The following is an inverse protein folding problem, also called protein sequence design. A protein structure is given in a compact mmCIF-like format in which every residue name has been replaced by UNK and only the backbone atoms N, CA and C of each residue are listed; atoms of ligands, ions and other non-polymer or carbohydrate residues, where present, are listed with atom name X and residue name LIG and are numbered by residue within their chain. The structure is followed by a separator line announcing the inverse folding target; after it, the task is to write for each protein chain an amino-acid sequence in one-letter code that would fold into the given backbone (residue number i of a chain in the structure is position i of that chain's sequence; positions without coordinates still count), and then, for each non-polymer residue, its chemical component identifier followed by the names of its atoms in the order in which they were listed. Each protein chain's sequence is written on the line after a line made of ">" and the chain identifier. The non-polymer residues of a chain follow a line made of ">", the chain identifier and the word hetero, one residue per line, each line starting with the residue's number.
data_IF_404431028529
#
_entry.id   IF_404431028529
#
_cell.length_a   1.000
_cell.length_b   1.000
_cell.length_c   1.000
_cell.angle_alpha   90.00
_cell.angle_beta   90.00
_cell.angle_gamma   90.00
#
_symmetry.space_group_name_H-M   'P 1'
#
loop_
_entity.id
_entity.type
_entity.pdbx_description
1 polymer ?
#
# COMPACT_ATOMS: atom_id res chain seq x y z
N UNK A 1 -2.53 -27.48 18.34
CA UNK A 1 -2.11 -26.23 18.51
C UNK A 1 -2.76 -25.46 17.09
N UNK A 2 -3.41 -24.37 17.22
CA UNK A 2 -3.91 -23.54 16.14
C UNK A 2 -2.84 -22.69 16.28
N UNK A 3 -2.57 -21.76 14.84
CA UNK A 3 -1.90 -20.63 14.77
C UNK A 3 -2.64 -19.77 14.05
N UNK A 4 -3.17 -18.74 14.97
CA UNK A 4 -4.08 -17.66 13.62
C UNK A 4 -2.90 -16.26 13.67
N UNK A 5 -3.24 -15.79 12.07
CA UNK A 5 -2.30 -14.64 11.59
C UNK A 5 -2.96 -13.61 11.28
N UNK A 6 -1.98 -12.81 11.21
CA UNK A 6 -3.09 -11.38 10.32
C UNK A 6 -4.13 -10.82 10.72
N UNK A 7 -4.54 -11.15 12.57
CA UNK A 7 -5.55 -10.33 12.37
C UNK A 7 -5.57 -9.14 13.83
N UNK A 8 -6.74 -8.00 12.89
CA UNK A 8 -6.30 -7.00 13.19
C UNK A 8 -6.36 -6.62 14.57
N UNK A 9 -5.74 -5.81 14.82
CA UNK A 9 -5.60 -5.28 16.24
C UNK A 9 -7.09 -4.86 17.09
N UNK A 10 -7.76 -4.54 16.55
CA UNK A 10 -9.14 -4.07 16.71
C UNK A 10 -10.07 -5.10 16.18
N UNK A 11 -9.84 -6.13 15.72
CA UNK A 11 -10.90 -7.44 15.38
C UNK A 11 -11.63 -7.74 16.78
N UNK A 12 -12.89 -8.27 17.28
CA UNK A 12 -13.37 -8.85 18.01
C UNK A 12 -12.92 -9.97 18.05
N UNK A 13 -12.37 -10.65 17.13
CA UNK A 13 -11.93 -11.84 17.25
C UNK A 13 -10.89 -12.19 18.28
N UNK A 14 -9.90 -11.11 18.58
CA UNK A 14 -9.24 -10.91 19.58
C UNK A 14 -9.50 -11.12 21.06
N UNK A 15 -10.88 -10.45 21.10
CA UNK A 15 -11.61 -10.74 22.51
C UNK A 15 -12.15 -12.24 22.75
N UNK A 16 -12.64 -12.47 21.90
CA UNK A 16 -13.66 -13.78 21.50
C UNK A 16 -12.70 -15.15 21.45
N UNK A 17 -11.30 -14.89 21.40
CA UNK A 17 -10.39 -16.25 21.30
C UNK A 17 -9.72 -16.18 22.99
N UNK A 18 -9.65 -15.14 23.56
CA UNK A 18 -9.68 -14.95 24.90
C UNK A 18 -10.31 -15.87 25.49
N UNK A 19 -11.68 -15.52 25.64
CA UNK A 19 -13.19 -16.04 26.04
C UNK A 19 -13.00 -17.43 25.89
N UNK A 20 -13.31 -17.81 24.55
CA UNK A 20 -13.28 -19.00 24.41
C UNK A 20 -12.21 -20.32 24.51
N UNK A 21 -11.01 -19.77 24.51
CA UNK A 21 -9.85 -20.64 25.05
C UNK A 21 -9.69 -21.06 25.99
N UNK A 22 -10.13 -19.91 27.53
CA UNK A 22 -10.39 -20.04 28.87
C UNK A 22 -11.55 -21.20 29.21
N UNK A 23 -12.44 -21.15 28.73
CA UNK A 23 -13.59 -21.97 28.51
C UNK A 23 -13.50 -23.43 28.18
N UNK A 24 -12.79 -23.45 26.90
CA UNK A 24 -12.62 -25.22 26.68
C UNK A 24 -11.27 -25.27 27.36
N UNK A 25 -10.77 -24.28 28.31
CA UNK A 25 -8.80 -25.51 28.71
C UNK A 25 -8.22 -25.42 27.32
N UNK A 26 -7.80 -24.04 27.02
CA UNK A 26 -6.77 -23.86 25.87
C UNK A 26 -6.24 -22.56 26.14
N UNK A 27 -5.00 -22.41 26.54
CA UNK A 27 -4.00 -21.39 26.64
C UNK A 27 -3.89 -20.54 25.15
N UNK A 28 -4.00 -19.07 25.70
CA UNK A 28 -4.09 -18.47 24.30
C UNK A 28 -3.16 -17.25 24.58
N UNK A 29 -1.99 -17.39 23.76
CA UNK A 29 -0.89 -16.30 23.90
C UNK A 29 -1.12 -15.50 22.39
N UNK A 30 -1.80 -14.42 22.49
CA UNK A 30 -1.60 -13.36 21.77
C UNK A 30 -0.68 -12.15 21.63
N UNK A 31 -0.17 -11.77 20.40
CA UNK A 31 0.92 -11.00 20.29
C UNK A 31 0.91 -10.45 19.14
N UNK A 32 1.47 -8.97 18.96
CA UNK A 32 1.84 -8.15 17.96
C UNK A 32 2.67 -8.63 17.01
N UNK A 33 2.12 -8.93 15.30
CA UNK A 33 2.98 -9.70 14.70
C UNK A 33 3.87 -8.50 13.80
N UNK A 34 2.76 -7.47 13.40
CA UNK A 34 3.47 -7.16 12.17
C UNK A 34 3.01 -5.51 12.47
N UNK A 35 3.66 -4.36 12.20
CA UNK A 35 3.08 -3.29 11.94
C UNK A 35 2.73 -2.66 10.57
N UNK A 36 0.74 -2.03 10.70
CA UNK A 36 0.40 -1.87 9.78
C UNK A 36 -0.26 -0.45 9.76
N UNK A 37 0.56 0.08 9.04
CA UNK A 37 0.05 2.16 9.28
C UNK A 37 -0.69 2.51 8.44
N UNK A 38 -1.55 3.40 8.93
CA UNK A 38 -2.82 3.85 7.97
C UNK A 38 -3.19 4.90 8.31
N UNK A 39 -3.26 5.67 7.30
CA UNK A 39 -3.58 7.66 7.14
C UNK A 39 -5.13 7.03 7.37
N UNK A 40 -5.85 7.97 8.11
CA UNK A 40 -7.18 8.33 8.47
C UNK A 40 -7.12 9.60 7.19
N UNK A 41 -8.22 9.54 6.42
CA UNK A 41 -8.24 10.52 4.66
C UNK A 41 -9.01 11.71 5.21
N UNK A 42 -8.85 12.59 5.23
CA UNK A 42 -9.42 13.81 5.18
C UNK A 42 -10.71 14.53 4.70
N UNK A 43 -11.44 15.43 4.56
CA UNK A 43 -12.13 15.66 3.71
C UNK A 43 -11.68 15.73 2.39
N UNK A 44 -10.88 16.59 2.56
CA UNK A 44 -10.12 17.67 1.39
C UNK A 44 -8.57 17.49 1.57
N UNK A 45 -7.80 17.69 0.33
CA UNK A 45 -6.63 17.67 0.21
C UNK A 45 -5.59 18.45 1.23
N UNK A 46 -6.22 19.38 1.58
CA UNK A 46 -5.64 20.71 1.92
C UNK A 46 -5.85 20.23 3.69
N UNK A 47 -6.71 20.30 3.60
CA UNK A 47 -7.07 19.88 5.34
C UNK A 47 -6.41 18.44 5.46
N UNK A 48 -5.90 17.44 4.86
CA UNK A 48 -5.41 16.03 5.15
C UNK A 48 -3.72 16.95 5.25
N UNK A 49 -2.79 17.81 4.29
CA UNK A 49 -2.05 18.58 4.08
C UNK A 49 -1.38 19.27 5.52
N UNK A 50 -2.72 19.80 5.88
CA UNK A 50 -2.72 20.62 7.19
C UNK A 50 -2.15 19.68 8.34
N UNK A 51 -2.73 18.49 8.65
CA UNK A 51 -2.98 17.75 9.25
C UNK A 51 -1.36 16.81 9.74
N UNK A 52 -0.47 17.25 8.41
CA UNK A 52 0.82 16.70 8.52
C UNK A 52 2.02 17.88 8.73
N UNK A 53 2.74 17.08 9.28
CA UNK A 53 3.88 17.69 10.20
C UNK A 53 4.71 19.20 8.80
N UNK A 54 4.69 20.14 9.48
CA UNK A 54 5.00 21.42 8.67
C UNK A 54 6.28 20.79 8.05
N UNK A 55 6.97 20.17 8.26
CA UNK A 55 8.32 20.03 7.11
C UNK A 55 8.37 19.08 6.07
N UNK A 56 7.17 17.90 6.27
CA UNK A 56 6.58 17.23 5.52
C UNK A 56 5.95 17.27 4.66
N UNK A 57 4.92 18.43 4.90
CA UNK A 57 3.79 19.24 4.20
C UNK A 57 4.52 20.04 3.11
N UNK A 58 5.62 20.61 3.48
CA UNK A 58 6.62 21.81 2.23
C UNK A 58 6.89 20.97 1.70
N UNK A 59 7.60 19.61 1.69
CA UNK A 59 7.90 18.37 1.17
C UNK A 59 7.50 17.89 0.23
N UNK A 60 6.71 17.55 0.52
CA UNK A 60 5.01 17.50 -0.21
C UNK A 60 5.15 18.23 -1.42
N UNK A 61 4.55 18.80 -0.77
CA UNK A 61 3.99 20.45 -1.53
C UNK A 61 5.57 20.42 -2.99
N UNK A 62 6.56 20.60 -2.30
CA UNK A 62 7.97 21.24 -3.11
C UNK A 62 7.77 20.31 -4.72
N UNK A 63 7.72 19.00 -4.34
CA UNK A 63 8.07 17.49 -4.80
C UNK A 63 6.98 17.37 -5.76
N UNK A 64 5.70 18.14 -5.65
CA UNK A 64 4.43 17.75 -6.67
C UNK A 64 4.53 19.41 -7.50
N UNK A 65 4.98 20.47 -7.08
CA UNK A 65 5.01 21.45 -8.16
C UNK A 65 6.13 20.98 -9.00
N UNK A 66 7.31 20.33 -8.07
CA UNK A 66 7.99 20.24 -9.30
C UNK A 66 7.57 19.25 -10.43
N UNK A 67 7.08 18.66 -10.30
CA UNK A 67 6.15 17.99 -10.86
C UNK A 67 5.40 18.28 -12.08
N UNK A 68 4.07 18.77 -11.43
CA UNK A 68 3.67 19.77 -12.31
C UNK A 68 4.18 20.68 -13.34
N UNK A 69 5.36 21.48 -12.59
CA UNK A 69 6.40 22.53 -13.82
C UNK A 69 6.52 21.46 -14.87
N UNK A 70 7.20 20.10 -14.93
CA UNK A 70 7.36 19.40 -15.85
C UNK A 70 6.17 18.29 -16.57
N UNK A 71 5.01 19.11 -16.31
CA UNK A 71 3.79 18.03 -16.97
C UNK A 71 4.00 17.38 -18.22
N UNK A 72 4.55 18.39 -18.76
CA UNK A 72 4.67 17.56 -20.49
C UNK A 72 5.47 16.46 -20.57
N UNK A 73 6.66 16.18 -19.65
CA UNK A 73 7.28 14.85 -19.31
C UNK A 73 6.73 14.09 -18.07
N UNK A 74 6.25 14.61 -17.60
CA UNK A 74 5.98 14.10 -15.93
C UNK A 74 4.37 13.73 -16.28
N UNK A 75 4.04 12.43 -15.85
CA UNK A 75 2.56 11.69 -15.92
C UNK A 75 2.36 10.38 -15.48
N UNK A 76 1.17 10.11 -15.01
CA UNK A 76 0.66 9.47 -14.00
C UNK A 76 -0.78 8.92 -14.24
N UNK A 77 -1.00 7.46 -14.46
CA UNK A 77 -2.06 6.80 -14.35
C UNK A 77 -2.22 6.06 -14.01
N UNK A 78 -3.76 5.12 -14.05
CA UNK A 78 -3.88 4.29 -13.47
C UNK A 78 -4.27 3.26 -14.42
N UNK A 79 -3.70 1.74 -14.33
CA UNK A 79 -4.17 0.36 -15.27
C UNK A 79 -5.83 0.57 -15.71
N UNK A 80 -6.05 0.48 -16.51
CA UNK A 80 -7.61 0.38 -16.73
C UNK A 80 -8.44 -0.14 -17.80
N UNK A 81 -6.85 -0.89 -18.91
CA UNK A 81 -7.31 -1.18 -20.21
C UNK A 81 -6.61 -3.13 -19.89
N UNK A 82 -7.96 -3.86 -20.26
CA UNK A 82 -8.07 -5.24 -20.61
C UNK A 82 -6.85 -5.61 -21.27
N UNK A 83 -6.67 -4.82 -22.43
CA UNK A 83 -5.25 -5.50 -23.62
C UNK A 83 -4.32 -4.80 -23.35
N UNK A 84 -4.04 -4.08 -22.30
CA UNK A 84 -2.62 -3.83 -21.80
C UNK A 84 -2.32 -4.32 -20.78
N UNK A 85 -3.55 -4.99 -19.99
CA UNK A 85 -3.19 -5.07 -18.45
C UNK A 85 -2.00 -6.09 -18.69
N UNK A 86 -1.58 -6.83 -19.32
CA UNK A 86 -0.51 -8.29 -18.70
C UNK A 86 1.29 -7.14 -19.02
N UNK A 87 1.05 -6.36 -20.27
CA UNK A 87 2.30 -5.69 -20.45
C UNK A 87 2.60 -4.33 -19.01
N UNK A 88 1.30 -4.01 -18.05
CA UNK A 88 1.47 -3.15 -17.27
C UNK A 88 2.18 -4.20 -16.42
N UNK A 89 1.64 -5.17 -15.68
CA UNK A 89 1.85 -6.04 -15.08
C UNK A 89 3.48 -6.11 -15.37
N UNK A 90 3.90 -6.97 -15.95
CA UNK A 90 5.36 -7.26 -16.46
C UNK A 90 6.32 -5.74 -16.03
N UNK A 91 5.85 -4.55 -16.63
CA UNK A 91 6.27 -3.49 -16.47
C UNK A 91 6.17 -3.05 -14.79
N UNK A 92 5.55 -3.77 -14.47
CA UNK A 92 5.20 -3.51 -12.42
C UNK A 92 6.19 -3.82 -12.20
N UNK A 93 6.45 -5.56 -12.58
CA UNK A 93 7.39 -6.29 -11.82
C UNK A 93 8.81 -6.04 -11.89
N UNK A 94 8.59 -5.42 -13.35
CA UNK A 94 10.48 -4.60 -14.25
C UNK A 94 11.05 -3.93 -12.79
N UNK A 95 9.97 -3.14 -12.66
CA UNK A 95 10.46 -2.13 -11.26
C UNK A 95 10.31 -2.47 -9.82
N UNK A 96 9.79 -3.56 -9.58
CA UNK A 96 10.05 -4.05 -8.63
C UNK A 96 11.63 -4.86 -8.59
N UNK A 97 12.45 -5.83 -9.65
CA UNK A 97 13.03 -6.24 -9.59
C UNK A 97 14.39 -5.05 -9.80
N UNK A 98 14.09 -3.81 -9.35
CA UNK A 98 15.22 -2.82 -8.92
C UNK A 98 15.70 -2.60 -8.14
N UNK A 99 15.15 -3.33 -7.37
CA UNK A 99 15.31 -3.62 -5.57
C UNK A 99 15.57 -5.06 -5.53
N UNK A 100 16.56 -5.16 -4.59
CA UNK A 100 17.47 -6.50 -4.60
C UNK A 100 16.56 -7.12 -4.01
N UNK A 101 15.97 -6.89 -2.76
CA UNK A 101 14.94 -8.24 -1.92
C UNK A 101 13.56 -8.11 -2.95
N UNK A 102 13.26 -7.03 -3.11
CA UNK A 102 12.01 -7.28 -4.26
C UNK A 102 12.14 -8.63 -5.19
N UNK A 103 13.26 -8.54 -5.52
CA UNK A 103 13.95 -9.25 -7.28
C UNK A 103 13.37 -10.42 -6.02
N UNK A 104 14.97 -10.93 -4.95
CA UNK A 104 14.47 -12.20 -4.52
C UNK A 104 12.85 -12.84 -4.37
N UNK A 105 12.15 -12.11 -3.76
CA UNK A 105 10.47 -11.84 -3.35
C UNK A 105 10.12 -12.60 -4.40
N UNK A 106 10.07 -11.95 -5.76
CA UNK A 106 9.62 -11.94 -7.17
C UNK A 106 9.84 -13.81 -7.77
N UNK A 107 10.00 -14.75 -7.02
CA UNK A 107 10.40 -15.98 -7.75
C UNK A 107 9.27 -15.98 -9.09
N UNK A 108 9.43 -17.45 -9.86
CA UNK A 108 8.27 -17.64 -10.45
C UNK A 108 7.05 -17.72 -10.16
N UNK A 109 6.73 -18.66 -9.02
CA UNK A 109 5.56 -18.93 -8.28
C UNK A 109 5.13 -17.85 -7.77
N UNK A 110 5.77 -16.95 -7.06
CA UNK A 110 5.18 -15.60 -6.83
C UNK A 110 4.83 -14.57 -7.67
N UNK A 111 5.55 -14.38 -8.99
CA UNK A 111 5.32 -13.65 -10.34
C UNK A 111 3.40 -14.27 -10.60
N UNK A 112 3.54 -15.37 -10.57
CA UNK A 112 2.60 -16.44 -11.17
C UNK A 112 1.37 -15.93 -10.37
N UNK A 113 1.27 -15.89 -8.91
CA UNK A 113 0.13 -15.84 -8.37
C UNK A 113 -0.55 -14.36 -8.02
N UNK A 114 0.79 -13.34 -7.91
CA UNK A 114 0.79 -11.67 -7.89
C UNK A 114 -0.25 -11.68 -9.44
N UNK A 115 0.26 -12.13 -10.59
CA UNK A 115 -0.41 -11.92 -11.79
C UNK A 115 -1.94 -12.45 -11.83
N UNK A 116 -2.19 -13.89 -11.53
CA UNK A 116 -3.30 -14.06 -10.91
C UNK A 116 -4.26 -13.13 -10.01
N UNK A 117 -3.97 -12.99 -9.00
CA UNK A 117 -4.54 -11.77 -7.97
C UNK A 117 -4.94 -10.92 -8.61
N UNK A 118 -3.70 -10.20 -9.64
CA UNK A 118 -4.22 -9.12 -10.26
C UNK A 118 -5.23 -8.42 -11.33
N UNK A 119 -4.84 -9.91 -11.78
CA UNK A 119 -6.10 -10.35 -13.02
C UNK A 119 -7.54 -10.27 -12.61
N UNK A 120 -7.69 -11.32 -11.30
CA UNK A 120 -8.65 -11.29 -10.61
C UNK A 120 -9.20 -9.73 -10.13
N UNK A 121 -8.10 -9.29 -9.17
CA UNK A 121 -8.81 -7.71 -9.18
C UNK A 121 -9.13 -6.92 -9.85
N UNK A 122 -8.77 -7.15 -11.02
CA UNK A 122 -9.28 -6.34 -12.46
C UNK A 122 -10.49 -6.63 -12.70
N UNK A 123 -10.96 -8.10 -12.99
CA UNK A 123 -12.31 -7.86 -13.13
C UNK A 123 -13.26 -7.99 -12.38
N UNK A 124 -13.22 -8.01 -10.91
CA UNK A 124 -14.03 -7.55 -9.89
C UNK A 124 -13.91 -5.95 -9.79
N UNK A 125 -13.16 -4.94 -10.45
CA UNK A 125 -12.96 -3.73 -9.86
C UNK A 125 -12.33 -3.12 -8.73
N UNK A 126 -11.60 -3.94 -8.01
CA UNK A 126 -10.74 -3.76 -7.38
C UNK A 126 -9.06 -3.32 -7.46
N UNK A 127 -8.66 -3.88 -8.66
CA UNK A 127 -7.42 -3.24 -8.83
C UNK A 127 -6.98 -1.75 -8.83
N UNK A 128 -6.32 -1.31 -8.21
CA UNK A 128 -5.80 -0.02 -8.58
C UNK A 128 -4.06 -0.70 -8.59
N UNK A 129 -3.61 -0.55 -9.99
CA UNK A 129 -2.08 -0.58 -10.69
C UNK A 129 -1.77 0.47 -11.21
N UNK A 130 -0.92 1.53 -10.21
CA UNK A 130 -0.47 2.60 -11.05
C UNK A 130 1.06 3.14 -11.16
N UNK A 131 0.82 4.14 -12.36
CA UNK A 131 2.20 4.28 -12.79
C UNK A 131 2.21 5.70 -12.61
N UNK A 132 3.78 6.75 -12.32
CA UNK A 132 4.03 7.52 -13.05
C UNK A 132 5.47 6.92 -13.91
N UNK A 133 5.14 8.15 -14.98
CA UNK A 133 5.99 7.98 -16.53
C UNK A 133 6.84 9.44 -16.23
N UNK A 134 7.92 9.24 -16.80
CA UNK A 134 8.76 10.45 -17.13
C UNK A 134 9.40 9.93 -18.31
N UNK A 135 9.18 11.09 -18.91
CA UNK A 135 9.39 11.31 -20.65
C UNK A 135 9.13 9.71 -21.58
N UNK A 136 7.76 9.27 -21.00
CA UNK A 136 6.76 8.10 -21.52
C UNK A 136 7.86 6.47 -21.35
N UNK A 137 8.56 6.68 -20.12
CA UNK A 137 9.65 5.56 -19.24
C UNK A 137 8.87 5.70 -18.29
N UNK A 138 8.19 4.28 -17.42
CA UNK A 138 7.97 4.02 -16.14
C UNK A 138 8.90 4.14 -15.50
N UNK A 139 8.69 5.52 -14.04
CA UNK A 139 10.22 5.72 -12.96
C UNK A 139 9.42 4.98 -11.71
N UNK A 140 7.85 5.31 -11.59
CA UNK A 140 7.18 4.11 -10.32
C UNK A 140 5.73 3.47 -10.66
N UNK A 141 5.39 2.59 -9.79
CA UNK A 141 4.52 1.86 -9.96
C UNK A 141 4.22 1.55 -8.26
N UNK A 142 2.95 1.31 -7.88
CA UNK A 142 2.43 0.91 -6.65
C UNK A 142 0.71 -0.17 -7.12
N UNK A 143 0.79 -1.06 -6.67
CA UNK A 143 0.07 -1.93 -6.54
C UNK A 143 -0.79 -1.93 -5.92
N UNK A 144 -2.14 -1.02 -5.51
CA UNK A 144 -2.91 -1.44 -4.41
C UNK A 144 -4.17 -2.17 -4.87
N UNK A 145 -5.40 -1.93 -4.16
CA UNK A 145 -6.61 -2.38 -4.01
C UNK A 145 -7.31 -1.66 -3.63
N UNK A 146 -8.52 -1.23 -4.15
CA UNK A 146 -9.70 0.01 -3.61
C UNK A 146 -10.65 -1.33 -3.00
N UNK A 147 -11.00 -1.45 -1.78
CA UNK A 147 -12.16 -2.44 -1.34
C UNK A 147 -12.55 -1.42 0.05
N UNK A 148 -13.55 -1.34 -0.07
CA UNK A 148 -14.98 -0.56 0.66
C UNK A 148 -14.14 0.93 0.72
N UNK A 149 -14.27 1.16 1.91
CA UNK A 149 -13.48 2.33 2.36
C UNK A 149 -12.20 2.66 2.26
N UNK A 150 -11.55 1.44 1.67
CA UNK A 150 -9.91 1.52 2.06
C UNK A 150 -9.47 1.59 0.58
N UNK A 151 -8.04 2.23 0.53
CA UNK A 151 -7.01 1.92 -0.65
C UNK A 151 -5.60 1.31 0.03
N UNK A 152 -5.39 0.33 -0.43
CA UNK A 152 -4.23 -1.05 0.42
C UNK A 152 -3.78 -0.91 -0.57
N UNK A 153 -2.57 -0.42 0.02
CA UNK A 153 -1.10 0.43 -0.87
C UNK A 153 -0.36 -1.55 -0.15
N UNK A 154 -0.08 -2.75 -1.45
CA UNK A 154 -0.02 -3.98 -1.61
C UNK A 154 1.86 -3.90 -1.82
N UNK A 155 1.96 -3.24 -2.49
CA UNK A 155 3.80 -3.30 -3.12
C UNK A 155 3.86 -2.15 -3.71
N UNK A 156 5.04 -1.87 -4.81
CA UNK A 156 5.46 -0.82 -5.37
C UNK A 156 6.51 -1.14 -6.22
N UNK A 157 7.08 -0.05 -7.30
CA UNK A 157 8.66 -0.46 -7.58
C UNK A 157 8.86 0.70 -8.51
N UNK A 158 10.53 1.10 -8.55
CA UNK A 158 10.72 1.93 -8.84
C UNK A 158 12.30 2.12 -9.40
N UNK A 159 12.13 3.12 -10.29
CA UNK A 159 13.40 2.89 -10.83
C UNK A 159 14.06 4.18 -10.69
N UNK A 160 15.53 4.04 -9.94
CA UNK A 160 16.71 4.87 -9.21
C UNK A 160 16.61 5.61 -10.29
N UNK A 161 17.02 5.73 -11.52
CA UNK A 161 17.49 6.74 -12.15
C UNK A 161 16.87 7.38 -12.62
N UNK A 162 15.63 8.00 -11.92
CA UNK A 162 14.87 8.62 -12.01
C UNK A 162 14.91 9.35 -10.43
N UNK A 163 15.87 9.17 -9.43
CA UNK A 163 15.24 9.52 -7.95
C UNK A 163 15.26 10.74 -7.85
N UNK A 164 16.35 12.23 -8.79
CA UNK A 164 15.70 13.19 -9.20
C UNK A 164 14.31 13.94 -9.42
N UNK A 165 13.71 13.26 -9.69
CA UNK A 165 12.15 13.65 -9.78
C UNK A 165 11.27 12.61 -8.21
N UNK A 166 12.16 11.78 -7.80
CA UNK A 166 11.23 11.56 -6.06
C UNK A 166 10.13 11.06 -6.74
N UNK A 167 10.10 9.72 -7.52
CA UNK A 167 8.47 9.26 -8.63
C UNK A 167 7.75 8.85 -7.83
N UNK A 168 8.47 8.02 -6.68
CA UNK A 168 7.55 7.21 -5.47
C UNK A 168 7.04 8.28 -4.63
N UNK A 169 7.47 9.41 -4.51
CA UNK A 169 7.19 10.48 -3.37
C UNK A 169 6.17 10.88 -4.19
N UNK A 170 5.76 11.12 -5.39
CA UNK A 170 5.20 11.88 -6.23
C UNK A 170 3.75 11.25 -6.48
N UNK A 171 3.87 9.73 -7.00
CA UNK A 171 3.14 9.11 -7.27
C UNK A 171 2.18 8.86 -5.74
N UNK A 172 3.33 8.41 -4.45
CA UNK A 172 2.25 8.49 -3.44
C UNK A 172 1.40 9.47 -3.11
N UNK A 173 1.86 10.95 -3.55
CA UNK A 173 0.88 11.72 -2.92
C UNK A 173 -0.21 12.11 -3.86
N UNK A 174 -0.20 11.52 -5.22
CA UNK A 174 -1.14 11.61 -5.94
C UNK A 174 -2.22 10.62 -6.23
N UNK A 175 -1.54 8.73 -5.17
CA UNK A 175 -2.59 8.29 -5.15
C UNK A 175 -3.44 8.56 -3.43
N UNK A 176 -2.81 8.89 -2.69
CA UNK A 176 -3.53 10.03 -1.44
C UNK A 176 -4.70 10.99 -2.01
N UNK A 177 -4.09 11.54 -2.99
CA UNK A 177 -5.23 12.56 -3.48
C UNK A 177 -6.12 11.96 -4.13
N UNK A 178 -6.14 11.40 -4.98
CA UNK A 178 -7.37 10.28 -5.79
C UNK A 178 -7.86 9.14 -4.65
N UNK A 179 -7.59 9.22 -3.47
CA UNK A 179 -8.04 8.43 -2.30
C UNK A 179 -9.31 9.28 -2.18
N UNK A 180 -8.65 10.70 -1.33
CA UNK A 180 -9.18 11.49 -1.08
C UNK A 180 -10.44 11.78 -1.96
N UNK A 181 -10.23 12.35 -3.10
CA UNK A 181 -11.38 12.64 -4.43
C UNK A 181 -12.09 11.54 -4.51
N UNK A 182 -11.69 10.49 -4.56
CA UNK A 182 -12.93 9.04 -4.45
C UNK A 182 -13.17 8.70 -3.13
N UNK A 183 -13.80 9.64 -2.19
CA UNK A 183 -14.06 9.76 -0.93
C UNK A 183 -14.31 8.11 -0.11
N UNK A 184 -12.61 7.66 -0.41
CA UNK A 184 -12.18 6.48 0.75
C UNK A 184 -12.20 7.59 2.35
N UNK A 185 -11.74 6.32 3.14
CA UNK A 185 -12.03 7.34 4.41
C UNK A 185 -10.06 6.53 5.16
N UNK A 186 -9.77 6.01 4.54
CA UNK A 186 -8.26 5.01 4.91
C UNK A 186 -7.72 5.00 3.44
N UNK A 187 -6.37 5.10 3.80
CA UNK A 187 -5.28 4.95 3.07
C UNK A 187 -4.34 3.88 3.87
N UNK A 188 -4.68 2.71 3.57
CA UNK A 188 -3.38 1.83 4.15
C UNK A 188 -2.12 1.32 3.87
N UNK A 189 -1.42 1.19 4.11
CA UNK A 189 -0.34 0.81 3.89
C UNK A 189 0.36 -0.51 3.94
N UNK A 190 -1.24 -1.20 4.37
CA UNK A 190 -0.69 -2.99 4.84
C UNK A 190 0.21 -3.04 5.66
N UNK A 191 1.25 -4.21 5.85
CA UNK A 191 2.11 -4.41 6.46
C UNK A 191 3.36 -3.57 6.19
N UNK A 192 4.14 -3.62 7.17
CA UNK A 192 5.60 -2.28 7.55
C UNK A 192 6.14 -1.52 7.67
N UNK A 193 6.79 -0.83 8.56
CA UNK A 193 7.25 -0.11 9.85
C UNK A 193 8.05 1.18 8.81
N UNK A 194 8.44 1.10 7.47
CA UNK A 194 9.17 1.95 6.83
C UNK A 194 8.72 3.62 7.13
N UNK A 195 9.83 4.17 7.21
CA UNK A 195 9.32 5.19 7.41
C UNK A 195 8.92 6.56 7.11
N UNK A 196 8.58 6.39 5.76
CA UNK A 196 8.18 6.90 5.14
C UNK A 196 6.51 7.33 4.71
N UNK A 197 5.98 5.95 5.45
CA UNK A 197 4.84 6.12 5.60
C UNK A 197 4.03 7.10 6.89
N UNK A 198 4.78 7.43 7.80
CA UNK A 198 5.23 8.40 8.77
C UNK A 198 4.85 9.64 8.47
N UNK A 199 6.11 9.69 7.10
CA UNK A 199 6.37 10.99 7.10
C UNK A 199 5.04 11.41 6.21
N UNK A 200 4.15 10.63 5.65
CA UNK A 200 2.71 10.88 5.04
C UNK A 200 1.57 11.14 6.58
N UNK A 201 2.31 11.01 7.19
CA UNK A 201 0.65 11.01 8.80
C UNK A 201 0.19 9.71 8.55
N UNK A 202 0.49 8.80 8.08
CA UNK A 202 -0.17 7.60 9.00
C UNK A 202 0.28 6.73 10.40
N UNK A 203 -1.00 6.56 11.03
CA UNK A 203 -1.05 6.53 12.40
C UNK A 203 -0.46 5.20 12.46
N UNK A 204 0.23 4.41 13.62
CA UNK A 204 0.64 3.10 14.02
C UNK A 204 -0.51 2.02 14.09
N UNK A 205 -0.78 0.83 13.81
CA UNK A 205 -1.60 -0.19 13.84
C UNK A 205 -0.96 -1.61 13.83
N UNK A 206 -2.08 -2.35 14.27
CA UNK A 206 -0.82 -3.81 14.40
C UNK A 206 -1.88 -4.96 13.76
N UNK A 207 -1.40 -5.75 13.13
CA UNK A 207 -1.62 -7.02 12.78
C UNK A 207 -1.85 -8.07 14.19
N UNK A 208 -2.26 -8.79 14.63
CA UNK A 208 -1.77 -9.32 16.05
C UNK A 208 -2.03 -11.32 15.33
N UNK A 209 -0.72 -11.91 16.40
CA UNK A 209 -0.44 -13.36 15.83
C UNK A 209 -1.19 -14.16 17.02
N UNK A 210 -2.23 -15.04 17.66
CA UNK A 210 -2.84 -15.88 18.28
C UNK A 210 -2.66 -17.13 17.86
N UNK A 211 -1.82 -17.62 19.36
CA UNK A 211 -1.22 -19.27 19.27
C UNK A 211 -2.42 -19.94 20.19
N UNK A 212 -3.10 -20.61 20.64
CA UNK A 212 -3.81 -21.45 21.16
C UNK A 212 -3.33 -23.11 21.00
N UNK A 213 -2.78 -23.39 22.45
CA UNK A 213 -2.13 -24.87 22.35
C UNK A 213 -3.89 -25.29 23.61
N UNK A 214 -3.69 -26.69 24.00
CA UNK A 214 -4.06 -27.04 24.67
C UNK A 214 -3.30 -27.29 26.28
N UNK A 215 -3.86 -26.81 27.24
CA UNK A 215 -3.42 -27.12 28.52
C UNK A 215 -2.71 -28.09 29.22
#
# INVERSE_FOLDING_TARGET
>A
QIDLVNIPDKSTTIELLKVISGEYGWVSDIQPAYHTPVIHLAQDWETYLAGIDKKQRHEIRRKLRRADENSDTVKWYIANNRDTLDSEIEAFFTLMEMDADKKKFLTPQMRAQMSDVIHWAFNEGYLQLSFMQIDGKNASAYLSFDYGQHLLVYNSGFDYSFSEYSPGWVLLSYLIQHAINTGKSYFDFMRGDETYKYRFGAQDGFVMRARLNRA
#
